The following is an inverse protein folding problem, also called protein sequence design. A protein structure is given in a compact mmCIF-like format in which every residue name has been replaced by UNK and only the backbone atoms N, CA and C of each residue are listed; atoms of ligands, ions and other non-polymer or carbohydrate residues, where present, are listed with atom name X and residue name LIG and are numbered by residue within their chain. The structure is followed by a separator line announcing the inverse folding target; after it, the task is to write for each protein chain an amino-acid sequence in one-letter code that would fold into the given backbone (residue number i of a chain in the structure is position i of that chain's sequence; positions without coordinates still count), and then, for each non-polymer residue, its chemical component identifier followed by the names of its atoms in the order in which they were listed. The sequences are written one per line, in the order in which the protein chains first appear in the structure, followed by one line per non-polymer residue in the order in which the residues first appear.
data_IF_347772556670
#
_entry.id   IF_347772556670
#
_cell.length_a   1.000
_cell.length_b   1.000
_cell.length_c   1.000
_cell.angle_alpha   90.00
_cell.angle_beta   90.00
_cell.angle_gamma   90.00
#
_symmetry.space_group_name_H-M   'P 1'
#
loop_
_entity.id
_entity.type
_entity.pdbx_description
1 polymer ?
#
# COMPACT_ATOMS: atom_id res chain seq x y z
N UNK A 1 -1.73 -15.48 -6.42
CA UNK A 1 -2.00 -14.78 -7.61
C UNK A 1 -2.06 -13.64 -7.21
N UNK A 2 -1.44 -13.37 -8.79
CA UNK A 2 -1.08 -11.68 -9.49
C UNK A 2 -1.92 -11.64 -10.48
N UNK A 3 -2.28 -9.86 -10.37
CA UNK A 3 -2.85 -9.01 -11.18
C UNK A 3 -2.63 -7.76 -11.02
N UNK A 4 -2.35 -7.26 -12.69
CA UNK A 4 -2.37 -5.93 -13.14
C UNK A 4 -3.49 -5.17 -13.95
N UNK A 5 -3.58 -3.91 -13.32
CA UNK A 5 -4.44 -3.15 -13.60
C UNK A 5 -4.44 -2.06 -14.40
N UNK A 6 -4.42 -1.83 -15.31
CA UNK A 6 -4.24 -0.29 -16.56
C UNK A 6 -5.55 0.46 -16.87
N UNK A 7 -5.12 1.41 -16.31
CA UNK A 7 -6.51 2.86 -16.52
C UNK A 7 -7.02 2.48 -17.64
N UNK A 8 -7.95 2.31 -17.97
CA UNK A 8 -9.04 2.51 -19.13
C UNK A 8 -9.27 3.52 -19.80
N UNK A 9 -9.20 4.30 -19.31
CA UNK A 9 -9.57 5.72 -19.66
C UNK A 9 -8.72 7.15 -19.59
N UNK A 10 -7.38 6.46 -18.79
CA UNK A 10 -6.08 7.48 -18.72
C UNK A 10 -5.05 6.89 -19.58
N UNK A 11 -4.02 7.82 -19.95
CA UNK A 11 -2.91 7.40 -20.54
C UNK A 11 -2.33 8.71 -20.50
N UNK A 12 -0.87 8.35 -19.96
CA UNK A 12 0.69 9.13 -20.16
C UNK A 12 1.77 8.78 -20.97
N UNK A 13 2.07 10.08 -21.21
CA UNK A 13 2.93 9.70 -22.91
C UNK A 13 2.30 9.03 -24.08
N UNK A 14 1.18 9.08 -24.01
CA UNK A 14 0.71 8.34 -25.38
C UNK A 14 0.25 6.87 -25.08
N UNK A 15 0.37 6.29 -23.87
CA UNK A 15 0.69 4.82 -23.49
C UNK A 15 -0.66 4.55 -22.41
N UNK A 16 -1.26 3.88 -22.12
CA UNK A 16 -2.01 3.78 -21.48
C UNK A 16 -1.40 3.40 -19.71
N UNK A 17 -1.85 4.09 -18.93
CA UNK A 17 -1.03 4.29 -17.61
C UNK A 17 -1.51 2.97 -16.83
N UNK A 18 -0.69 2.37 -16.23
CA UNK A 18 -0.71 1.13 -14.97
C UNK A 18 -0.95 2.30 -13.58
N UNK A 19 -2.26 1.49 -13.39
CA UNK A 19 -3.02 2.20 -12.34
C UNK A 19 -2.51 1.26 -11.07
N UNK A 20 -2.88 0.02 -10.99
CA UNK A 20 -1.56 -1.04 -9.92
C UNK A 20 -1.19 -2.34 -10.45
N UNK A 21 -0.33 -3.32 -9.09
CA UNK A 21 -0.56 -4.53 -9.42
C UNK A 21 -0.65 -4.63 -8.02
N UNK A 22 -1.45 -5.79 -7.81
CA UNK A 22 -1.64 -6.89 -6.71
C UNK A 22 -1.44 -8.13 -6.57
N UNK A 23 -0.68 -8.47 -5.62
CA UNK A 23 -0.55 -9.59 -5.18
C UNK A 23 -1.20 -10.01 -4.15
N UNK A 24 -2.46 -11.65 -4.64
CA UNK A 24 -3.73 -11.79 -3.65
C UNK A 24 -3.41 -13.19 -2.92
N UNK A 25 -3.80 -13.35 -1.56
CA UNK A 25 -3.32 -14.54 -1.04
C UNK A 25 -4.79 -15.24 -0.95
N UNK A 26 -4.81 -16.21 -1.96
CA UNK A 26 -5.85 -17.60 -1.44
C UNK A 26 -6.39 -18.27 -0.05
N UNK A 27 -5.37 -18.02 0.41
CA UNK A 27 -5.25 -18.91 2.24
C UNK A 27 -5.47 -17.73 3.14
N UNK A 28 -5.32 -16.72 2.85
CA UNK A 28 -5.61 -15.54 3.83
C UNK A 28 -6.63 -14.76 3.44
N UNK A 29 -7.85 -14.61 1.63
CA UNK A 29 -8.71 -14.07 1.15
C UNK A 29 -8.26 -12.46 1.01
N UNK A 30 -7.02 -12.10 1.39
CA UNK A 30 -6.38 -10.61 1.45
C UNK A 30 -5.35 -9.95 0.68
N UNK A 31 -5.30 -9.46 0.11
CA UNK A 31 -3.97 -8.80 -0.60
C UNK A 31 -2.75 -9.02 0.19
N UNK A 32 -1.53 -9.49 -0.07
CA UNK A 32 -0.30 -9.65 0.88
C UNK A 32 0.57 -8.33 0.15
N UNK A 33 0.55 -7.66 -0.93
CA UNK A 33 0.85 -5.90 -1.49
C UNK A 33 0.05 -5.99 -2.69
N UNK A 34 0.14 -4.35 -2.61
CA UNK A 34 -0.36 -3.74 -4.24
C UNK A 34 0.88 -2.94 -4.37
N UNK A 35 1.43 -2.46 -5.36
CA UNK A 35 2.27 -1.82 -5.78
C UNK A 35 1.38 -0.96 -6.90
N UNK A 36 1.92 0.34 -6.82
CA UNK A 36 1.76 1.30 -7.89
C UNK A 36 2.59 2.53 -8.02
N UNK A 37 2.55 3.44 -9.14
CA UNK A 37 2.97 4.76 -9.12
C UNK A 37 2.23 5.57 -8.71
N UNK A 38 2.99 6.94 -7.84
CA UNK A 38 2.16 8.15 -7.00
C UNK A 38 2.95 9.12 -8.07
N UNK A 39 1.88 9.96 -8.99
CA UNK A 39 2.07 11.20 -9.62
C UNK A 39 1.03 12.48 -9.35
N UNK A 40 1.10 13.28 -9.70
CA UNK A 40 -0.28 14.25 -9.82
C UNK A 40 -0.78 14.13 -10.79
N UNK A 41 -0.26 13.23 -11.63
CA UNK A 41 -1.54 13.22 -12.88
C UNK A 41 -2.49 12.19 -12.26
N UNK A 42 -2.06 11.51 -11.17
CA UNK A 42 -3.29 10.35 -10.81
C UNK A 42 -4.08 10.87 -10.18
N UNK A 43 -3.57 11.88 -9.16
CA UNK A 43 -3.99 12.39 -7.63
C UNK A 43 -4.97 13.69 -8.75
N UNK A 44 -4.99 13.81 -9.54
CA UNK A 44 -5.93 15.04 -9.93
C UNK A 44 -7.64 14.89 -9.57
N UNK A 45 -8.25 15.49 -8.98
CA UNK A 45 -9.63 15.26 -8.66
C UNK A 45 -10.44 15.47 -9.32
N UNK A 46 -10.91 14.98 -10.57
CA UNK A 46 -12.02 15.00 -11.80
C UNK A 46 -13.32 14.03 -11.55
N UNK A 47 -13.17 13.38 -10.47
CA UNK A 47 -14.52 12.33 -9.90
C UNK A 47 -14.52 12.51 -8.85
N UNK A 48 -15.85 12.32 -8.30
CA UNK A 48 -15.66 11.79 -6.66
C UNK A 48 -15.31 9.90 -6.55
N UNK A 49 -15.04 9.87 -5.04
CA UNK A 49 -15.08 8.61 -4.88
C UNK A 49 -16.26 8.06 -5.42
N UNK A 50 -16.38 6.33 -6.11
CA UNK A 50 -17.05 5.78 -6.38
C UNK A 50 -17.81 4.95 -5.26
N UNK A 51 -17.30 4.21 -4.48
CA UNK A 51 -18.00 3.07 -3.49
C UNK A 51 -18.16 1.91 -4.27
N UNK A 52 -17.47 2.02 -5.19
CA UNK A 52 -17.51 0.77 -6.22
C UNK A 52 -17.44 -0.79 -6.52
N UNK A 53 -17.23 -1.63 -4.94
CA UNK A 53 -16.61 -2.23 -4.17
C UNK A 53 -17.55 -3.50 -5.26
N UNK A 54 -16.61 -4.22 -5.29
CA UNK A 54 -16.55 -5.74 -6.21
C UNK A 54 -15.83 -6.40 -6.58
N UNK A 55 -15.82 -7.82 -7.04
CA UNK A 55 -14.77 -8.74 -7.15
C UNK A 55 -13.89 -8.14 -8.47
N UNK A 56 -12.42 -8.22 -8.32
CA UNK A 56 -11.26 -8.53 -9.50
C UNK A 56 -11.54 -9.32 -10.38
N UNK A 57 -12.23 -8.97 -11.93
CA UNK A 57 -12.43 -10.06 -12.84
C UNK A 57 -11.00 -10.23 -12.90
N UNK A 58 -9.81 -10.15 -12.37
CA UNK A 58 -8.72 -11.25 -12.94
C UNK A 58 -7.85 -12.07 -11.98
N UNK A 59 -8.84 -12.04 -10.73
CA UNK A 59 -8.19 -13.01 -9.79
C UNK A 59 -9.72 -14.02 -9.51
N UNK A 60 -9.44 -15.17 -9.34
CA UNK A 60 -11.03 -15.99 -9.12
C UNK A 60 -11.68 -15.58 -7.79
N UNK A 61 -12.97 -15.38 -8.04
CA UNK A 61 -14.04 -14.93 -7.77
C UNK A 61 -14.38 -15.64 -6.32
N UNK A 62 -13.97 -17.30 -6.44
CA UNK A 62 -14.11 -18.08 -5.11
C UNK A 62 -13.42 -17.67 -3.93
N UNK A 63 -11.61 -17.08 -4.26
CA UNK A 63 -11.33 -16.52 -2.98
C UNK A 63 -10.90 -15.54 -2.68
N UNK A 64 -12.07 -14.63 -3.29
CA UNK A 64 -12.17 -13.42 -3.05
C UNK A 64 -13.13 -13.02 -2.13
N UNK A 65 -13.15 -11.93 -1.14
CA UNK A 65 -14.51 -11.22 -0.52
C UNK A 65 -15.57 -10.96 -1.69
N UNK A 66 -17.11 -11.07 -1.42
CA UNK A 66 -18.10 -11.34 -2.18
C UNK A 66 -19.08 -9.94 -1.58
N UNK A 67 -18.89 -9.27 -0.43
CA UNK A 67 -19.62 -7.93 0.15
C UNK A 67 -19.25 -7.28 1.01
N UNK A 68 -20.00 -5.94 1.52
CA UNK A 68 -19.40 -5.39 1.86
C UNK A 68 -19.36 -4.82 3.70
N UNK A 69 -19.84 -6.45 3.61
CA UNK A 69 -19.56 -6.29 5.33
C UNK A 69 -18.33 -6.76 5.88
N UNK A 70 -18.11 -6.16 7.51
CA UNK A 70 -16.92 -6.03 7.92
C UNK A 70 -17.54 -6.42 9.27
N UNK A 71 -16.23 -6.84 10.04
CA UNK A 71 -16.18 -7.83 11.21
C UNK A 71 -14.91 -8.07 11.83
N UNK A 72 -15.03 -7.86 12.93
CA UNK A 72 -13.62 -8.41 13.85
C UNK A 72 -13.13 -6.95 14.23
N UNK A 73 -13.91 -5.94 14.32
CA UNK A 73 -13.40 -4.28 14.75
C UNK A 73 -12.70 -3.98 13.81
N UNK A 74 -12.70 -4.19 11.99
CA UNK A 74 -12.32 -3.67 11.08
C UNK A 74 -13.41 -2.77 10.39
N UNK A 75 -12.41 -2.35 9.73
CA UNK A 75 -13.18 -1.18 7.93
C UNK A 75 -12.57 -2.28 7.43
N UNK A 76 -13.17 -1.80 6.14
CA UNK A 76 -13.00 -1.95 4.61
C UNK A 76 -11.12 -1.22 4.31
N UNK A 77 -10.00 -1.73 4.64
CA UNK A 77 -8.80 -0.76 4.32
C UNK A 77 -8.54 -0.92 2.76
N UNK A 78 -7.94 0.43 2.26
CA UNK A 78 -7.26 0.12 0.83
C UNK A 78 -6.10 0.17 1.18
N UNK A 79 -5.64 -0.83 0.20
CA UNK A 79 -4.07 -0.76 -0.13
C UNK A 79 -3.75 0.26 -0.77
N UNK A 80 -3.92 0.65 -1.74
CA UNK A 80 -4.24 1.97 -2.69
C UNK A 80 -5.65 2.55 -2.27
N UNK A 81 -5.32 3.58 -2.09
CA UNK A 81 -6.50 4.57 -1.39
C UNK A 81 -7.08 5.18 -2.53
N UNK A 82 -8.59 5.48 -2.11
CA UNK A 82 -9.31 6.04 -3.52
C UNK A 82 -8.90 7.79 -3.73
N UNK A 83 -8.60 8.71 -2.76
CA UNK A 83 -8.37 9.48 -2.52
C UNK A 83 -7.15 10.13 -4.13
N UNK A 84 -5.90 8.57 -3.99
CA UNK A 84 -4.85 8.50 -4.95
C UNK A 84 -4.76 8.34 -6.40
N UNK A 85 -6.44 8.26 -6.97
CA UNK A 85 -7.32 7.54 -7.90
C UNK A 85 -8.26 8.62 -8.28
N UNK A 86 -8.65 9.54 -7.91
CA UNK A 86 -9.21 10.09 -8.32
C UNK A 86 -9.28 11.29 -9.99
N UNK A 87 -8.58 10.76 -10.87
CA UNK A 87 -8.15 11.69 -12.00
C UNK A 87 -9.32 11.00 -13.14
N UNK A 88 -10.01 9.93 -12.90
CA UNK A 88 -10.65 9.10 -13.78
C UNK A 88 -12.10 8.81 -12.98
N UNK A 89 -13.69 8.29 -13.38
CA UNK A 89 -14.39 7.32 -12.45
C UNK A 89 -13.65 5.74 -12.76
N UNK A 90 -13.52 5.86 -13.90
CA UNK A 90 -13.04 4.56 -14.25
C UNK A 90 -11.96 3.55 -13.55
N UNK A 91 -10.78 4.87 -13.48
CA UNK A 91 -9.85 4.51 -12.84
C UNK A 91 -10.32 4.36 -10.81
N UNK A 92 -11.02 4.90 -10.43
CA UNK A 92 -11.27 5.00 -9.49
C UNK A 92 -11.80 3.96 -8.97
N UNK A 93 -12.68 3.27 -9.87
CA UNK A 93 -13.58 2.01 -9.60
C UNK A 93 -12.77 0.42 -9.65
N UNK A 94 -11.56 0.47 -9.95
CA UNK A 94 -10.75 -0.55 -9.80
C UNK A 94 -10.07 -0.62 -8.74
N UNK A 95 -9.74 0.56 -7.22
CA UNK A 95 -9.34 0.50 -6.51
C UNK A 95 -10.40 0.10 -5.46
N UNK A 96 -11.96 -0.29 -5.22
CA UNK A 96 -12.50 -0.20 -4.88
C UNK A 96 -12.72 -2.23 -5.18
N UNK A 97 -11.94 -2.84 -5.75
CA UNK A 97 -12.03 -4.33 -6.30
C UNK A 97 -11.41 -4.76 -4.77
N UNK A 98 -12.27 -5.88 -4.05
CA UNK A 98 -11.71 -6.44 -3.09
C UNK A 98 -10.23 -7.36 -2.75
N UNK A 99 -9.75 -7.50 -3.93
CA UNK A 99 -8.25 -7.99 -4.23
C UNK A 99 -7.11 -6.13 -3.35
N UNK A 100 -7.98 -5.60 -3.73
CA UNK A 100 -7.59 -4.32 -2.80
C UNK A 100 -7.57 -3.75 -1.15
N UNK A 101 -8.37 -4.26 -0.61
CA UNK A 101 -9.34 -4.36 0.59
C UNK A 101 -8.43 -5.25 1.43
N UNK A 102 -8.07 -4.51 2.72
CA UNK A 102 -7.33 -5.43 3.70
C UNK A 102 -8.48 -5.21 5.03
N UNK A 103 -8.81 -5.88 5.94
CA UNK A 103 -9.41 -5.90 7.32
C UNK A 103 -8.21 -4.79 7.84
N UNK A 104 -8.83 -3.52 8.67
CA UNK A 104 -8.17 -2.66 8.90
C UNK A 104 -8.92 -1.90 9.98
N UNK A 105 -8.33 -2.53 11.81
CA UNK A 105 -8.55 -1.73 13.01
C UNK A 105 -9.90 -0.27 12.49
N UNK A 106 -10.62 -0.14 13.00
CA UNK A 106 -11.23 0.56 12.64
C UNK A 106 -11.40 1.82 13.65
N UNK A 107 -11.21 1.66 14.66
CA UNK A 107 -10.88 2.24 16.44
C UNK A 107 -9.77 2.89 16.24
N UNK A 108 -8.32 2.53 16.20
CA UNK A 108 -7.12 3.02 16.45
C UNK A 108 -6.22 2.69 14.86
N UNK A 109 -6.53 2.35 13.81
CA UNK A 109 -5.80 2.07 12.85
C UNK A 109 -6.17 2.82 11.61
N UNK A 110 -7.46 2.23 10.93
CA UNK A 110 -8.04 3.18 9.51
C UNK A 110 -8.41 4.33 9.81
N UNK A 111 -9.05 4.80 10.82
CA UNK A 111 -10.05 5.99 10.53
C UNK A 111 -9.25 7.58 10.76
N UNK A 112 -9.99 8.66 10.74
CA UNK A 112 -9.55 9.68 10.59
C UNK A 112 -8.27 9.79 12.51
N UNK A 113 -6.95 9.82 12.11
CA UNK A 113 -6.73 10.45 13.40
C UNK A 113 -5.91 8.78 13.46
N UNK A 114 -6.09 7.72 13.43
CA UNK A 114 -5.61 6.41 13.01
C UNK A 114 -3.95 6.14 12.55
N UNK A 115 -3.20 5.26 13.05
CA UNK A 115 -2.20 4.74 12.91
C UNK A 115 -1.39 4.94 11.25
N UNK A 116 -2.36 4.40 10.23
CA UNK A 116 -2.44 4.12 9.17
C UNK A 116 -2.94 5.05 8.50
N UNK A 117 -3.80 5.77 8.45
CA UNK A 117 -4.39 7.37 8.27
C UNK A 117 -3.13 8.26 8.89
N UNK A 118 -2.38 8.40 9.50
CA UNK A 118 -1.31 8.97 9.58
C UNK A 118 -0.35 9.01 8.94
N UNK A 119 -0.11 7.28 8.77
CA UNK A 119 0.96 7.15 7.59
C UNK A 119 0.67 7.52 6.10
N UNK A 120 0.05 7.14 5.73
CA UNK A 120 -1.32 7.69 4.36
C UNK A 120 -0.62 9.19 4.18
N UNK A 121 -0.90 9.81 4.97
CA UNK A 121 -0.75 11.53 5.18
C UNK A 121 0.10 11.63 4.79
N UNK A 122 1.42 11.22 5.77
CA UNK A 122 2.83 11.00 5.84
C UNK A 122 3.58 10.90 4.46
N UNK A 123 2.79 9.57 3.76
CA UNK A 123 3.10 9.30 2.67
C UNK A 123 2.98 10.56 1.28
N UNK A 124 1.75 11.12 1.37
CA UNK A 124 1.32 11.98 0.50
C UNK A 124 2.41 12.88 0.30
N UNK A 125 2.80 13.38 1.60
CA UNK A 125 4.03 14.55 1.73
C UNK A 125 4.49 14.25 1.22
N UNK A 126 5.08 12.80 0.76
CA UNK A 126 6.40 12.49 0.03
C UNK A 126 6.02 12.41 -1.84
N UNK A 127 4.80 12.61 -1.98
CA UNK A 127 4.99 12.81 -3.42
C UNK A 127 4.94 13.92 -4.15
N UNK A 128 6.21 13.85 -4.94
CA UNK A 128 6.57 14.67 -6.21
C UNK A 128 6.54 14.82 -7.49
N UNK A 129 7.45 16.22 -7.80
CA UNK A 129 7.23 15.93 -9.66
C UNK A 129 7.78 14.54 -10.40
N UNK A 130 8.90 14.10 -9.61
CA UNK A 130 9.27 12.52 -10.05
C UNK A 130 7.93 11.87 -9.88
N UNK A 131 8.21 10.53 -10.49
CA UNK A 131 6.95 9.64 -10.24
C UNK A 131 7.88 8.86 -8.74
N UNK A 132 7.19 8.63 -7.73
CA UNK A 132 7.48 7.76 -6.62
C UNK A 132 6.61 6.78 -6.69
N UNK A 133 7.72 5.40 -6.38
CA UNK A 133 6.62 4.18 -6.36
C UNK A 133 6.70 3.64 -5.00
N UNK A 134 5.16 2.99 -4.76
CA UNK A 134 4.74 2.82 -3.76
C UNK A 134 4.68 1.19 -4.09
N UNK A 135 4.80 0.51 -2.31
CA UNK A 135 4.83 -0.73 -1.87
C UNK A 135 3.78 -0.83 -1.07
N UNK A 136 2.29 -1.17 -0.87
CA UNK A 136 1.84 -1.19 0.50
C UNK A 136 1.28 -2.82 0.90
N UNK A 137 1.56 -3.07 2.13
CA UNK A 137 1.19 -4.70 2.04
C UNK A 137 1.12 -4.66 3.30
N UNK A 138 1.15 -6.20 3.71
CA UNK A 138 0.22 -7.38 5.00
C UNK A 138 1.29 -8.11 5.22
N UNK A 139 1.15 -8.56 6.60
CA UNK A 139 2.23 -9.75 7.00
C UNK A 139 1.06 -10.59 7.83
N UNK A 140 1.59 -11.69 7.84
CA UNK A 140 0.33 -13.09 8.39
C UNK A 140 0.88 -13.87 9.58
N UNK A 141 1.94 -13.25 9.88
CA UNK A 141 2.86 -14.30 10.88
C UNK A 141 2.86 -13.31 12.43
N UNK A 142 2.83 -13.54 13.83
CA UNK A 142 3.12 -12.88 14.33
C UNK A 142 4.18 -11.78 14.74
N UNK A 143 3.95 -10.84 14.54
CA UNK A 143 5.25 -9.70 14.42
C UNK A 143 5.31 -8.71 15.52
N UNK A 144 6.52 -8.36 16.25
CA UNK A 144 7.00 -7.57 16.99
C UNK A 144 8.29 -6.06 16.67
N UNK A 145 6.46 -5.41 17.15
CA UNK A 145 7.30 -4.11 16.31
C UNK A 145 8.75 -3.25 17.08
N UNK A 146 9.12 -2.03 16.72
CA UNK A 146 10.48 -1.57 17.39
C UNK A 146 10.64 -1.18 18.85
N UNK A 147 8.83 -1.10 18.92
CA UNK A 147 8.75 -0.69 20.59
C UNK A 147 8.59 -1.58 21.53
N UNK A 148 8.46 -3.19 21.26
CA UNK A 148 8.63 -3.76 22.21
C UNK A 148 7.12 -4.70 21.72
N UNK A 149 6.19 -4.40 20.92
CA UNK A 149 4.70 -4.73 21.13
C UNK A 149 4.43 -5.67 20.05
N UNK A 150 3.46 -6.43 20.64
CA UNK A 150 3.38 -7.56 19.77
C UNK A 150 1.91 -7.59 18.79
N UNK A 151 1.35 -8.02 17.73
CA UNK A 151 0.56 -8.17 17.48
C UNK A 151 0.75 -9.51 16.66
N UNK A 152 -0.61 -10.11 16.57
CA UNK A 152 -0.68 -11.81 16.01
C UNK A 152 -1.76 -11.77 15.11
N UNK A 153 -1.86 -12.77 13.83
CA UNK A 153 -3.08 -12.16 12.47
C UNK A 153 -4.26 -13.41 13.12
N UNK A 154 -5.24 -13.05 12.70
CA UNK A 154 -6.44 -13.90 13.11
C UNK A 154 -7.64 -14.05 12.05
N UNK A 155 -8.17 -15.25 12.23
CA UNK A 155 -9.30 -15.51 11.37
C UNK A 155 -10.57 -15.03 11.91
N UNK A 156 -11.01 -14.21 10.94
CA UNK A 156 -12.68 -13.33 11.09
C UNK A 156 -13.29 -13.29 9.80
N UNK A 157 -14.81 -12.80 10.55
CA UNK A 157 -15.58 -13.17 9.42
C UNK A 157 -16.02 -11.83 8.96
N UNK A 158 -15.58 -11.47 7.39
CA UNK A 158 -15.19 -10.43 6.41
C UNK A 158 -16.01 -10.49 5.25
N UNK A 159 -16.08 -9.75 4.46
CA UNK A 159 -16.10 -9.28 3.44
C UNK A 159 -17.19 -10.92 2.45
N UNK A 160 -17.89 -11.15 3.34
CA UNK A 160 -19.04 -12.34 2.76
C UNK A 160 -18.17 -13.71 3.49
N UNK A 161 -17.34 -13.45 4.01
CA UNK A 161 -16.33 -15.12 4.28
C UNK A 161 -16.12 -15.03 5.43
N UNK A 162 -15.76 -16.15 6.51
CA UNK A 162 -15.62 -16.35 7.80
C UNK A 162 -14.08 -16.80 7.74
N UNK A 163 -13.48 -16.82 6.69
CA UNK A 163 -12.26 -17.29 6.79
C UNK A 163 -11.24 -16.38 6.40
N UNK A 164 -11.34 -15.02 6.07
CA UNK A 164 -10.80 -13.47 6.09
C UNK A 164 -9.41 -13.42 7.76
N UNK A 165 -7.85 -13.85 7.10
CA UNK A 165 -6.84 -13.06 8.00
C UNK A 165 -7.04 -11.49 8.27
N UNK A 166 -7.12 -11.79 9.15
CA UNK A 166 -6.82 -10.24 10.02
C UNK A 166 -5.04 -10.00 10.09
N UNK A 167 -4.67 -9.10 9.33
CA UNK A 167 -3.22 -9.12 9.34
C UNK A 167 -2.57 -8.45 10.72
N UNK A 168 -1.16 -9.32 11.14
CA UNK A 168 -0.56 -8.88 12.10
C UNK A 168 0.15 -6.96 12.28
N UNK A 169 0.32 -7.24 10.80
CA UNK A 169 1.11 -5.75 10.45
C UNK A 169 1.17 -5.67 9.02
N UNK A 170 1.07 -4.12 8.88
CA UNK A 170 1.13 -3.36 7.46
C UNK A 170 2.65 -2.63 7.29
N UNK A 171 2.86 -2.77 6.00
CA UNK A 171 4.16 -2.35 5.51
C UNK A 171 4.11 -1.10 4.18
N UNK A 172 4.44 -0.10 4.42
CA UNK A 172 4.76 1.25 3.22
C UNK A 172 5.91 1.21 2.87
N UNK A 173 6.08 0.77 1.67
CA UNK A 173 7.68 1.01 1.17
C UNK A 173 7.39 2.60 0.09
N UNK A 174 8.36 3.29 0.34
CA UNK A 174 8.45 4.22 -0.67
C UNK A 174 9.84 4.18 -1.76
N UNK A 175 9.58 4.33 -3.10
CA UNK A 175 11.09 4.41 -3.72
C UNK A 175 10.55 6.11 -4.61
N UNK A 176 11.70 6.84 -4.21
CA UNK A 176 11.52 7.85 -5.41
C UNK A 176 13.55 8.70 -5.12
N UNK A 177 13.54 9.22 -6.48
CA UNK A 177 14.82 10.15 -6.41
C UNK A 177 14.70 11.23 -5.14
N UNK A 178 15.75 11.63 -4.63
CA UNK A 178 16.07 12.71 -3.64
C UNK A 178 15.28 14.14 -3.84
N UNK A 179 15.75 14.43 -4.82
CA UNK A 179 15.50 16.00 -5.33
C UNK A 179 13.76 16.02 -5.49
N UNK A 180 12.81 14.82 -6.30
CA UNK A 180 11.72 15.17 -6.46
C UNK A 180 11.53 15.70 -8.12
N UNK A 181 12.35 15.86 -8.68
CA UNK A 181 12.42 16.86 -9.88
C UNK A 181 13.68 16.82 -10.85
N UNK A 182 14.04 15.23 -10.59
CA UNK A 182 14.74 15.32 -11.62
C UNK A 182 14.37 14.91 -13.22
N UNK A 183 13.55 14.91 -13.52
CA UNK A 183 12.62 14.27 -14.40
C UNK A 183 13.25 12.84 -15.54
N UNK A 184 13.90 12.31 -14.28
CA UNK A 184 15.01 10.85 -14.85
C UNK A 184 13.82 9.49 -14.29
N UNK A 185 13.79 8.49 -15.03
CA UNK A 185 13.23 7.58 -14.77
C UNK A 185 13.98 6.68 -13.48
N UNK A 186 13.65 6.40 -12.59
CA UNK A 186 14.07 5.73 -10.89
C UNK A 186 15.11 4.58 -11.54
N UNK A 187 15.08 4.00 -12.89
CA UNK A 187 15.83 2.90 -13.24
C UNK A 187 17.24 3.76 -13.98
N UNK A 188 17.20 4.75 -13.95
CA UNK A 188 18.00 5.90 -14.91
C UNK A 188 18.89 6.20 -13.33
N UNK A 189 18.48 6.25 -12.54
CA UNK A 189 19.38 6.88 -11.26
C UNK A 189 20.09 6.28 -10.74
N UNK A 190 21.37 7.38 -10.18
CA UNK A 190 22.72 6.30 -9.22
C UNK A 190 22.04 6.16 -8.05
N UNK A 191 22.40 5.15 -6.99
CA UNK A 191 22.00 4.94 -5.41
C UNK A 191 21.68 6.35 -4.87
N UNK A 192 23.19 7.20 -5.13
CA UNK A 192 23.02 8.09 -4.61
C UNK A 192 21.80 9.50 -4.74
N UNK A 193 21.13 9.48 -5.67
CA UNK A 193 20.52 10.19 -6.50
C UNK A 193 18.78 9.65 -5.50
N UNK A 194 18.53 8.56 -5.41
CA UNK A 194 17.50 7.75 -4.79
C UNK A 194 17.54 7.47 -3.52
N UNK A 195 15.99 7.77 -2.74
CA UNK A 195 15.58 7.07 -1.27
C UNK A 195 14.59 6.36 -1.70
N UNK A 196 14.97 5.44 -0.32
CA UNK A 196 13.79 4.52 -0.59
C UNK A 196 13.83 3.61 0.99
N UNK A 197 12.91 3.70 1.84
CA UNK A 197 12.47 2.79 3.25
C UNK A 197 11.40 1.79 3.08
N UNK A 198 10.65 1.54 4.23
CA UNK A 198 10.07 1.10 4.29
C UNK A 198 9.20 1.31 6.07
N UNK A 199 8.14 1.38 6.02
CA UNK A 199 7.58 2.08 7.21
C UNK A 199 6.98 1.10 7.72
N UNK A 200 6.65 0.52 9.21
CA UNK A 200 6.37 -0.78 9.15
C UNK A 200 5.40 -0.62 10.80
N UNK A 201 3.57 -0.74 10.91
CA UNK A 201 3.07 -0.95 11.30
C UNK A 201 2.41 -1.95 12.16
N UNK A 202 2.51 -2.44 13.67
CA UNK A 202 1.65 -3.38 14.11
C UNK A 202 0.40 -3.22 13.95
N UNK A 203 -0.31 -4.09 13.63
CA UNK A 203 -1.61 -3.43 13.09
C UNK A 203 -2.60 -2.65 14.37
N UNK A 204 -2.14 -3.57 15.60
CA UNK A 204 -2.77 -2.89 16.51
C UNK A 204 -2.26 -1.65 17.13
N UNK A 205 -1.80 -0.75 16.42
CA UNK A 205 -1.33 0.17 17.07
C UNK A 205 -2.03 1.42 17.20
N UNK A 206 -1.41 2.53 18.10
CA UNK A 206 -2.67 3.46 18.88
C UNK A 206 -3.20 4.41 18.09
N UNK A 207 -4.53 4.80 18.04
CA UNK A 207 -4.81 5.95 17.65
C UNK A 207 -3.78 6.88 17.73
N UNK A 208 -3.38 7.73 16.61
CA UNK A 208 -3.11 9.17 17.22
C UNK A 208 -1.50 8.60 16.67
N UNK A 209 -0.89 7.44 17.19
CA UNK A 209 0.56 7.51 16.25
C UNK A 209 0.95 7.90 15.08
N UNK A 210 1.65 8.99 15.25
CA UNK A 210 2.43 9.62 13.86
C UNK A 210 3.76 9.05 13.41
N UNK A 211 3.84 8.58 11.93
CA UNK A 211 4.99 8.14 11.84
C UNK A 211 6.41 8.66 12.69
N UNK A 212 7.07 7.88 12.92
CA UNK A 212 8.76 8.07 13.85
C UNK A 212 9.86 7.02 13.21
N UNK A 213 11.02 7.39 13.18
CA UNK A 213 11.99 7.04 12.58
C UNK A 213 12.59 5.34 13.37
N UNK A 214 11.87 5.22 14.30
CA UNK A 214 11.07 3.34 14.72
C UNK A 214 10.45 2.82 14.03
N UNK A 215 9.55 3.37 13.05
CA UNK A 215 8.84 2.81 12.06
C UNK A 215 9.14 2.63 11.04
N UNK A 216 10.61 2.79 11.13
CA UNK A 216 11.00 2.48 9.65
C UNK A 216 11.92 1.03 9.66
N UNK A 217 12.19 0.66 8.54
CA UNK A 217 13.10 -0.71 8.38
C UNK A 217 13.56 -0.52 7.01
N UNK A 218 14.60 -0.89 6.95
CA UNK A 218 15.52 -1.48 5.89
C UNK A 218 14.62 -2.54 4.95
N UNK A 219 14.94 -2.17 3.43
CA UNK A 219 13.73 -2.86 2.46
C UNK A 219 14.35 -3.74 2.87
N UNK A 220 15.71 -4.53 2.51
CA UNK A 220 16.32 -5.50 2.94
C UNK A 220 15.60 -6.48 3.91
N UNK A 221 15.60 -5.91 4.77
CA UNK A 221 15.46 -6.69 5.91
C UNK A 221 13.53 -7.06 5.91
N UNK A 222 12.81 -6.14 5.28
CA UNK A 222 11.39 -6.41 4.79
C UNK A 222 11.34 -7.61 4.65
N UNK A 223 12.52 -7.74 3.26
CA UNK A 223 12.26 -8.40 1.99
C UNK A 223 12.85 -10.40 2.49
N UNK A 224 13.44 -9.81 3.74
CA UNK A 224 13.79 -10.79 4.56
C UNK A 224 12.73 -11.50 5.22
N UNK A 225 12.39 -10.98 5.88
CA UNK A 225 10.66 -10.99 6.48
C UNK A 225 10.42 -11.82 6.03
N UNK A 226 9.03 -10.78 4.70
CA UNK A 226 8.30 -11.24 3.80
C UNK A 226 8.31 -12.45 2.95
N UNK A 227 9.81 -12.84 2.41
CA UNK A 227 10.19 -13.29 1.16
C UNK A 227 10.10 -12.52 -0.07
N UNK A 228 9.56 -11.53 -0.26
CA UNK A 228 9.59 -10.77 -1.68
C UNK A 228 10.59 -10.44 -2.18
N UNK A 229 10.79 -9.74 -3.01
CA UNK A 229 11.71 -8.83 -3.60
C UNK A 229 11.16 -7.72 -4.14
N UNK A 230 11.45 -6.05 -3.54
CA UNK A 230 10.58 -4.84 -4.11
C UNK A 230 11.55 -4.54 -4.64
N UNK A 231 11.16 -3.45 -5.72
CA UNK A 231 11.84 -2.63 -6.73
C UNK A 231 12.87 -3.52 -7.60
N UNK A 232 12.85 -4.52 -7.92
CA UNK A 232 13.50 -5.72 -8.15
C UNK A 232 14.25 -5.13 -9.98
N UNK A 233 12.95 -4.02 -10.13
CA UNK A 233 13.65 -3.58 -11.75
C UNK A 233 14.38 -2.26 -11.66
N UNK A 234 14.78 -2.05 -10.25
CA UNK A 234 15.39 -0.53 -10.38
C UNK A 234 17.02 -1.23 -9.26
N UNK A 235 17.76 -1.81 -9.81
CA UNK A 235 19.13 -2.45 -9.57
C UNK A 235 20.13 -1.23 -8.62
N UNK A 236 19.90 0.26 -8.63
CA UNK A 236 20.51 0.84 -7.93
C UNK A 236 19.34 1.22 -6.71
N UNK A 237 18.12 0.67 -6.55
CA UNK A 237 17.41 1.61 -5.23
C UNK A 237 18.11 0.88 -3.55
N UNK A 238 18.53 1.67 -3.19
CA UNK A 238 19.45 2.04 -1.83
C UNK A 238 18.48 1.15 -0.88
N UNK A 239 18.30 -0.70 -0.64
CA UNK A 239 17.46 -0.99 -0.12
C UNK A 239 17.75 -1.61 1.23
N UNK A 240 19.58 -1.56 1.38
CA UNK A 240 20.03 -1.79 2.77
C UNK A 240 20.09 -1.16 3.66
N UNK A 241 19.85 0.41 3.28
CA UNK A 241 20.35 1.81 4.46
C UNK A 241 19.44 2.83 4.08
N UNK A 242 18.94 3.78 4.95
CA UNK A 242 17.73 4.60 4.80
C UNK A 242 18.33 5.47 5.85
N UNK A 243 17.97 7.17 5.44
CA UNK A 243 18.42 7.95 6.62
C UNK A 243 17.12 8.49 7.29
N UNK A 244 16.40 8.23 8.48
CA UNK A 244 15.19 9.31 8.75
C UNK A 244 14.91 10.57 8.27
N UNK A 245 16.02 11.78 8.29
CA UNK A 245 16.11 12.85 8.15
C UNK A 245 15.84 12.87 6.46
N UNK A 246 16.02 12.16 5.80
CA UNK A 246 15.82 12.06 4.28
C UNK A 246 13.94 12.52 3.76
N UNK A 247 13.46 12.11 4.33
CA UNK A 247 11.57 11.75 5.41
C UNK A 247 11.41 12.72 6.23
N UNK A 248 11.80 13.46 7.02
CA UNK A 248 11.78 14.52 7.83
C UNK A 248 11.36 13.89 8.90
N UNK A 249 12.09 13.04 9.33
CA UNK A 249 11.84 12.49 10.66
C UNK A 249 13.47 12.47 11.48
#
# INVERSE_FOLDING_TARGET
YYAYHICPDFSVGGHKARNYTVCFSAENHCPLWVSAPRHACYEVKNTDRTDAYGRDPKIPSNIQCSSKSTGGGCNKGHMLGSAERLVTREVNKQVFYYTNIAPQYSGSFNTGGGAWNNLEAFVDAQVCADTTYIVVGTYFKPFTDAYGQSCSPAKISFGGRNDVTRPSMFYYLILRTKSGSTRKSVRDCRADELKCAAFVLRHNMEKGHKPQAKDMMKVSDLEALTGFQFFANVPNAPKSSYNPSDWGL
#
